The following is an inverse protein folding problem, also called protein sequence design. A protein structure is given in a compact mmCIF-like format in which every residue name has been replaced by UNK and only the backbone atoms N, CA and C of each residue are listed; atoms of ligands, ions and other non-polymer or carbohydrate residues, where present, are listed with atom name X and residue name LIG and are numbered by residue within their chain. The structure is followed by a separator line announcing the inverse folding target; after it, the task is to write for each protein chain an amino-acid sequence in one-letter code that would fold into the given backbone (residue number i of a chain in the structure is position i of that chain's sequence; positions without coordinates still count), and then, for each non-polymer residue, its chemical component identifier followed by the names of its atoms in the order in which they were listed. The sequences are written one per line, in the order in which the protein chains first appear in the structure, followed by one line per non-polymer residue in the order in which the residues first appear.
data_IF_097412762282
#
_entry.id   IF_097412762282
#
_cell.length_a   1.000
_cell.length_b   1.000
_cell.length_c   1.000
_cell.angle_alpha   90.00
_cell.angle_beta   90.00
_cell.angle_gamma   90.00
#
_symmetry.space_group_name_H-M   'P 1'
#
loop_
_entity.id
_entity.type
_entity.pdbx_description
1 polymer ?
#
# COMPACT_ATOMS: atom_id res chain seq x y z
N UNK A 1 -71.46 -19.65 0.86
CA UNK A 1 -70.87 -19.98 1.90
C UNK A 1 -69.02 -19.89 0.95
N UNK A 2 -68.81 -18.99 1.66
CA UNK A 2 -67.28 -18.72 2.10
C UNK A 2 -65.96 -19.06 1.10
N UNK A 3 -64.78 -18.69 0.63
CA UNK A 3 -64.25 -17.26 1.12
C UNK A 3 -63.34 -16.85 0.07
N UNK A 4 -63.07 -15.80 -0.34
CA UNK A 4 -62.26 -15.49 -0.35
C UNK A 4 -60.62 -15.55 -0.45
N UNK A 5 -59.42 -15.19 -1.46
CA UNK A 5 -58.31 -14.78 -0.72
C UNK A 5 -57.24 -14.61 -1.71
N UNK A 6 -56.95 -12.63 -2.36
CA UNK A 6 -56.24 -12.37 -2.65
C UNK A 6 -54.50 -12.43 -1.77
N UNK A 7 -53.41 -13.11 -2.24
CA UNK A 7 -51.80 -13.16 -1.66
C UNK A 7 -50.78 -13.19 -2.92
N UNK A 8 -50.58 -12.26 -3.74
CA UNK A 8 -48.99 -11.85 -3.35
C UNK A 8 -47.92 -12.65 -3.07
N UNK A 9 -46.72 -12.64 -3.49
CA UNK A 9 -45.20 -12.85 -3.28
C UNK A 9 -44.28 -13.81 -3.78
N UNK A 10 -43.16 -13.18 -4.17
CA UNK A 10 -41.84 -13.70 -4.60
C UNK A 10 -41.91 -15.17 -5.02
N UNK A 11 -40.74 -15.08 -6.26
CA UNK A 11 -39.51 -15.66 -6.61
C UNK A 11 -39.68 -15.65 -7.93
N UNK A 12 -38.20 -15.38 -8.77
CA UNK A 12 -37.03 -15.49 -8.68
C UNK A 12 -36.85 -13.98 -9.72
N UNK A 13 -35.01 -13.22 -9.20
CA UNK A 13 -33.94 -12.68 -10.07
C UNK A 13 -33.99 -13.74 -11.44
N UNK A 14 -34.33 -12.53 -12.51
CA UNK A 14 -32.61 -12.72 -13.54
C UNK A 14 -33.49 -12.65 -14.62
N UNK A 15 -33.07 -11.42 -15.46
CA UNK A 15 -32.99 -12.20 -17.23
C UNK A 15 -33.24 -10.69 -18.18
N UNK A 16 -32.79 -9.88 -17.58
CA UNK A 16 -32.98 -8.74 -18.86
C UNK A 16 -33.64 -9.22 -20.46
N UNK A 17 -35.05 -9.02 -20.83
CA UNK A 17 -35.07 -9.46 -22.28
C UNK A 17 -34.44 -8.60 -23.51
N UNK A 18 -33.69 -9.52 -24.11
CA UNK A 18 -33.43 -9.60 -25.26
C UNK A 18 -34.36 -9.98 -26.10
N UNK A 19 -35.69 -9.55 -26.56
CA UNK A 19 -36.80 -9.91 -26.94
C UNK A 19 -36.26 -10.17 -28.70
N UNK A 20 -36.60 -11.30 -29.39
CA UNK A 20 -36.63 -11.84 -30.44
C UNK A 20 -35.98 -11.79 -31.68
N UNK A 21 -35.56 -12.66 -32.03
CA UNK A 21 -34.97 -12.70 -33.33
C UNK A 21 -35.17 -14.24 -34.05
N UNK A 22 -36.48 -14.40 -34.61
CA UNK A 22 -36.49 -15.41 -35.83
C UNK A 22 -35.40 -16.31 -36.22
N UNK A 23 -35.47 -17.30 -36.24
CA UNK A 23 -34.56 -18.47 -37.18
C UNK A 23 -33.60 -17.87 -38.21
N UNK A 24 -32.21 -18.14 -38.09
CA UNK A 24 -31.85 -18.48 -39.52
C UNK A 24 -30.35 -18.79 -39.06
N UNK A 25 -30.14 -20.08 -39.66
CA UNK A 25 -28.74 -20.38 -40.30
C UNK A 25 -27.83 -20.32 -39.08
N UNK A 26 -27.39 -21.31 -38.77
CA UNK A 26 -26.17 -21.58 -38.10
C UNK A 26 -24.97 -20.93 -38.81
N UNK A 27 -24.49 -19.62 -38.88
CA UNK A 27 -23.17 -19.23 -38.64
C UNK A 27 -22.23 -19.52 -37.36
N UNK A 28 -21.15 -19.84 -37.24
CA UNK A 28 -20.93 -19.89 -36.07
C UNK A 28 -20.00 -18.75 -35.43
N UNK A 29 -21.47 -18.15 -34.53
CA UNK A 29 -20.21 -16.86 -33.75
C UNK A 29 -19.70 -17.12 -32.90
N UNK A 30 -18.66 -17.70 -33.54
CA UNK A 30 -17.27 -17.17 -32.57
C UNK A 30 -17.16 -16.03 -31.65
N UNK A 31 -17.73 -15.38 -30.61
CA UNK A 31 -17.48 -14.37 -29.62
C UNK A 31 -16.58 -14.65 -29.20
N UNK A 32 -15.52 -14.25 -29.69
CA UNK A 32 -13.94 -14.34 -28.90
C UNK A 32 -13.70 -12.93 -28.30
N UNK A 33 -14.25 -13.27 -26.40
CA UNK A 33 -14.11 -12.20 -25.79
C UNK A 33 -12.53 -12.01 -25.74
N UNK A 34 -12.31 -11.31 -26.34
CA UNK A 34 -11.18 -10.09 -26.06
C UNK A 34 -11.09 -9.63 -24.41
N UNK A 35 -10.29 -10.22 -23.48
CA UNK A 35 -10.08 -9.35 -22.27
C UNK A 35 -9.00 -8.78 -22.92
N UNK A 36 -9.42 -7.50 -22.94
CA UNK A 36 -8.03 -6.38 -22.67
C UNK A 36 -7.14 -6.31 -21.45
N UNK A 37 -5.45 -6.74 -21.74
CA UNK A 37 -4.77 -6.81 -20.37
C UNK A 37 -5.22 -5.73 -19.74
N UNK A 38 -6.01 -5.94 -18.27
CA UNK A 38 -6.59 -4.85 -17.22
C UNK A 38 -4.77 -3.97 -16.80
N UNK A 39 -4.44 -3.21 -17.05
CA UNK A 39 -3.36 -2.11 -17.16
C UNK A 39 -3.57 -1.64 -15.17
N UNK A 40 -3.00 -2.33 -14.87
CA UNK A 40 -2.17 -2.31 -13.30
C UNK A 40 -2.48 -0.37 -13.18
N UNK A 41 -3.67 0.20 -11.86
CA UNK A 41 -3.64 1.30 -11.49
C UNK A 41 -1.86 1.85 -11.30
N UNK A 42 -2.22 3.28 -11.88
CA UNK A 42 -0.51 3.63 -11.88
C UNK A 42 -0.13 4.03 -10.78
N UNK A 43 -0.60 3.74 -9.75
CA UNK A 43 -0.03 4.11 -7.93
C UNK A 43 0.22 2.60 -7.34
N UNK A 44 -0.09 1.63 -8.40
CA UNK A 44 0.46 0.13 -7.62
C UNK A 44 1.21 -0.20 -8.40
N UNK A 45 1.17 0.05 -9.52
CA UNK A 45 2.64 0.10 -10.27
C UNK A 45 4.02 0.98 -9.44
N UNK A 46 3.62 2.23 -8.95
CA UNK A 46 4.60 3.11 -8.71
C UNK A 46 5.01 2.16 -7.04
N UNK A 47 4.08 1.82 -6.20
CA UNK A 47 4.58 1.13 -4.60
C UNK A 47 4.85 -0.03 -4.96
N UNK A 48 5.02 -0.89 -6.20
CA UNK A 48 5.41 -2.17 -6.59
C UNK A 48 6.88 -1.85 -7.02
N UNK A 49 7.37 -0.60 -7.54
CA UNK A 49 8.74 -0.29 -8.15
C UNK A 49 9.53 -0.14 -7.12
N UNK A 50 8.97 0.57 -5.81
CA UNK A 50 10.00 1.65 -5.38
C UNK A 50 9.67 -0.12 -4.16
N UNK A 51 9.01 -0.31 -3.74
CA UNK A 51 9.86 -1.72 -3.46
C UNK A 51 10.63 -2.84 -3.69
N UNK A 52 10.46 -2.65 -5.24
CA UNK A 52 11.89 -3.49 -5.60
C UNK A 52 12.68 -3.21 -5.47
N UNK A 53 12.82 -1.94 -5.53
CA UNK A 53 14.21 -0.93 -5.52
C UNK A 53 14.60 -1.21 -4.22
N UNK A 54 13.89 -1.06 -3.05
CA UNK A 54 14.05 -1.11 -1.80
C UNK A 54 14.49 -2.80 -1.64
N UNK A 55 14.12 -3.86 -2.20
CA UNK A 55 14.11 -5.02 -1.85
C UNK A 55 15.92 -4.99 -2.66
N UNK A 56 16.27 -4.31 -3.59
CA UNK A 56 17.31 -4.57 -4.70
C UNK A 56 18.60 -3.74 -3.95
N UNK A 57 17.99 -2.56 -2.78
CA UNK A 57 19.06 -2.50 -2.29
C UNK A 57 19.66 -2.81 -0.55
N UNK A 58 19.09 -4.04 -0.91
CA UNK A 58 19.41 -5.44 0.14
C UNK A 58 20.91 -5.59 0.34
N UNK A 59 21.94 -4.83 0.56
CA UNK A 59 23.69 -5.84 0.66
C UNK A 59 24.30 -4.55 1.03
N UNK A 60 25.61 -5.04 1.35
CA UNK A 60 26.27 -4.69 2.66
C UNK A 60 27.40 -3.68 2.94
N UNK A 61 26.86 -2.51 2.09
CA UNK A 61 26.49 -1.07 2.68
C UNK A 61 26.65 -0.43 3.84
N UNK A 62 26.69 -0.87 4.83
CA UNK A 62 26.78 -0.10 6.04
C UNK A 62 26.92 1.23 6.25
N UNK A 63 27.56 2.18 5.50
CA UNK A 63 27.72 3.32 5.17
C UNK A 63 26.87 4.52 5.22
N UNK A 64 26.72 5.79 5.79
CA UNK A 64 25.88 6.51 6.18
C UNK A 64 25.11 7.23 5.55
N UNK A 65 25.47 7.24 4.10
CA UNK A 65 24.94 7.54 3.16
C UNK A 65 23.80 6.82 2.30
N UNK A 66 24.48 5.72 2.55
CA UNK A 66 23.34 4.60 2.14
C UNK A 66 22.23 3.90 2.99
N UNK A 67 22.43 3.87 4.43
CA UNK A 67 21.63 4.01 5.01
C UNK A 67 20.68 5.38 4.95
N UNK A 68 21.11 6.06 4.59
CA UNK A 68 20.34 7.74 4.50
C UNK A 68 19.35 7.26 3.59
N UNK A 69 19.85 6.61 2.79
CA UNK A 69 19.28 6.95 0.69
C UNK A 69 18.06 5.67 1.18
N UNK A 70 18.32 4.57 1.84
CA UNK A 70 17.55 3.84 2.20
C UNK A 70 16.46 3.91 2.95
N UNK A 71 16.24 4.78 3.85
CA UNK A 71 15.44 5.41 5.09
C UNK A 71 14.74 6.67 4.49
N UNK A 72 15.27 7.22 2.93
CA UNK A 72 14.30 8.05 2.03
C UNK A 72 13.75 7.06 1.56
N UNK A 73 14.25 6.29 1.14
CA UNK A 73 13.36 4.86 -0.13
C UNK A 73 12.20 4.57 0.73
N UNK A 74 12.24 4.27 2.08
CA UNK A 74 11.44 3.70 2.76
C UNK A 74 10.10 4.38 3.34
N UNK A 75 10.69 6.10 3.21
CA UNK A 75 9.93 6.94 3.36
C UNK A 75 8.43 7.39 1.90
N UNK A 76 9.48 6.82 1.29
CA UNK A 76 8.42 7.45 -0.27
C UNK A 76 7.88 6.07 0.02
N UNK A 77 8.36 4.73 -0.21
CA UNK A 77 6.96 3.61 0.19
C UNK A 77 6.08 3.62 1.43
N UNK A 78 6.45 4.23 2.28
CA UNK A 78 5.52 4.53 3.31
C UNK A 78 4.50 5.84 2.46
N UNK A 79 4.74 6.26 1.87
CA UNK A 79 3.85 7.54 1.25
C UNK A 79 2.81 7.28 0.28
N UNK A 80 3.61 6.03 -0.98
CA UNK A 80 2.75 5.39 -1.79
C UNK A 80 2.04 4.36 -1.04
N UNK A 81 1.74 3.88 -0.24
CA UNK A 81 1.23 2.61 0.44
C UNK A 81 0.03 3.55 1.01
N UNK A 82 0.27 4.76 1.97
CA UNK A 82 -0.48 5.66 2.29
C UNK A 82 -1.76 5.90 1.04
N UNK A 83 -1.22 6.60 -0.22
CA UNK A 83 -1.83 6.99 -1.32
C UNK A 83 -2.99 5.60 -1.79
N UNK A 84 -2.38 4.60 -1.71
CA UNK A 84 -3.57 3.55 -2.40
C UNK A 84 -4.06 3.27 -1.57
N UNK A 85 -3.97 2.80 0.20
CA UNK A 85 -5.21 2.97 0.76
C UNK A 85 -6.28 3.77 1.07
N UNK A 86 -6.12 5.11 0.34
CA UNK A 86 -7.08 6.41 0.24
C UNK A 86 -7.53 5.93 -1.05
N UNK A 87 -7.05 5.27 -1.72
CA UNK A 87 -7.84 5.34 -2.82
C UNK A 87 -9.79 4.57 -2.78
N UNK A 88 -10.49 4.69 -3.30
CA UNK A 88 -11.87 3.95 -2.95
C UNK A 88 -12.20 2.70 -3.10
N UNK A 89 -11.26 2.18 -4.41
CA UNK A 89 -11.11 0.56 -4.58
C UNK A 89 -10.50 -0.22 -3.84
N UNK A 90 -9.59 0.96 -2.77
CA UNK A 90 -8.58 0.16 -1.96
C UNK A 90 -9.62 -0.28 -0.36
N UNK A 91 -10.09 1.18 -0.24
CA UNK A 91 -10.94 1.17 0.80
C UNK A 91 -12.49 0.00 0.92
N UNK A 92 -12.67 -0.21 -0.46
CA UNK A 92 -13.95 -0.54 -0.49
C UNK A 92 -13.82 -1.95 -0.29
N UNK A 93 -12.64 -2.82 -0.91
CA UNK A 93 -12.04 -3.94 -0.61
C UNK A 93 -11.39 -4.31 0.84
N UNK A 94 -10.87 -3.45 1.43
CA UNK A 94 -10.74 -3.59 3.44
C UNK A 94 -12.03 -3.21 4.15
N UNK A 95 -13.14 -2.67 3.22
CA UNK A 95 -14.46 -2.60 4.27
C UNK A 95 -15.32 -4.24 4.25
N UNK A 96 -15.07 -4.61 3.15
CA UNK A 96 -15.77 -5.70 2.57
C UNK A 96 -15.26 -7.17 3.71
N UNK A 97 -16.75 -7.66 4.34
CA UNK A 97 -16.88 -9.21 4.76
C UNK A 97 -15.57 -9.41 5.61
N UNK A 98 -14.30 -9.16 5.94
CA UNK A 98 -13.14 -9.72 6.86
C UNK A 98 -12.45 -8.29 6.53
N UNK A 99 -13.24 -7.16 7.35
CA UNK A 99 -12.66 -5.62 7.09
C UNK A 99 -12.12 -5.43 8.71
N UNK A 100 -12.47 -6.26 10.02
CA UNK A 100 -11.74 -6.22 11.34
C UNK A 100 -10.35 -6.39 11.00
N UNK A 101 -10.31 -7.51 10.46
CA UNK A 101 -9.08 -9.00 10.62
C UNK A 101 -8.54 -7.89 10.02
N UNK A 102 -8.50 -7.39 8.46
CA UNK A 102 -7.49 -6.79 7.37
C UNK A 102 -6.48 -5.25 7.73
N UNK A 103 -8.05 -4.73 8.73
CA UNK A 103 -7.69 -3.48 9.06
C UNK A 103 -6.61 -3.54 10.50
N UNK A 104 -6.79 -5.05 11.16
CA UNK A 104 -6.25 -5.16 12.46
C UNK A 104 -5.00 -5.47 12.10
N UNK A 105 -4.55 -6.27 11.27
CA UNK A 105 -3.46 -6.79 10.91
C UNK A 105 -2.61 -5.70 9.70
N UNK A 106 -3.39 -4.94 8.81
CA UNK A 106 -2.87 -3.62 8.42
C UNK A 106 -1.79 -2.42 9.62
N UNK A 107 -2.87 -2.53 10.59
CA UNK A 107 -2.31 -1.30 11.69
C UNK A 107 -1.18 -2.01 12.48
N UNK A 108 -1.38 -3.29 12.65
CA UNK A 108 -0.10 -3.81 13.46
C UNK A 108 1.19 -3.82 12.54
N UNK A 109 1.24 -4.44 11.09
CA UNK A 109 2.22 -3.63 10.20
C UNK A 109 2.82 -2.32 10.21
N UNK A 110 2.10 -1.71 10.40
CA UNK A 110 1.84 0.04 10.45
C UNK A 110 2.56 0.08 11.38
N UNK A 111 2.17 -0.41 12.63
CA UNK A 111 3.01 0.16 13.77
C UNK A 111 4.56 -0.40 13.95
N UNK A 112 4.88 -1.65 13.45
CA UNK A 112 5.93 -2.41 13.26
C UNK A 112 7.06 -1.66 12.43
N UNK A 113 5.96 -1.07 11.57
CA UNK A 113 7.32 0.06 10.76
C UNK A 113 7.66 1.06 11.38
N UNK A 114 6.66 2.45 12.20
CA UNK A 114 6.98 3.29 12.98
C UNK A 114 7.88 2.66 14.41
N UNK A 115 7.72 2.10 14.43
CA UNK A 115 9.47 0.50 15.74
C UNK A 115 10.13 0.93 15.04
N UNK A 116 10.58 0.66 13.59
CA UNK A 116 11.61 0.20 13.48
C UNK A 116 11.85 1.68 13.14
N UNK A 117 11.47 3.00 12.52
CA UNK A 117 11.66 3.63 12.35
C UNK A 117 12.40 4.58 12.95
N UNK A 118 11.51 4.44 14.76
CA UNK A 118 11.73 4.96 15.83
C UNK A 118 13.57 4.68 16.57
N UNK A 119 13.13 2.96 16.55
CA UNK A 119 14.97 2.32 16.17
C UNK A 119 15.87 2.86 15.31
N UNK A 120 15.62 3.51 14.29
CA UNK A 120 16.57 4.05 13.50
C UNK A 120 17.12 5.50 13.83
N UNK A 121 16.49 6.15 14.53
CA UNK A 121 16.53 7.47 14.77
C UNK A 121 17.05 7.27 16.07
N UNK A 122 16.96 6.65 17.13
CA UNK A 122 17.72 6.36 18.28
C UNK A 122 19.26 6.22 18.04
N UNK A 123 19.30 4.84 17.02
CA UNK A 123 20.90 4.48 16.64
C UNK A 123 21.75 6.23 16.20
N UNK A 124 21.14 7.06 15.31
CA UNK A 124 21.48 7.83 14.53
C UNK A 124 21.46 8.93 15.39
N UNK A 125 20.84 9.02 16.52
CA UNK A 125 20.45 10.28 17.32
C UNK A 125 21.71 9.23 18.67
N UNK A 126 22.10 8.78 18.72
CA UNK A 126 23.65 8.03 19.62
C UNK A 126 24.37 7.97 18.78
N UNK A 127 24.84 7.96 17.18
CA UNK A 127 26.12 8.54 16.81
C UNK A 127 26.17 9.91 16.86
N UNK A 128 25.24 10.25 16.81
CA UNK A 128 25.38 11.57 16.00
C UNK A 128 25.96 12.47 17.94
N UNK A 129 25.37 11.57 19.38
CA UNK A 129 25.76 12.32 19.97
C UNK A 129 27.56 12.22 20.85
N UNK A 130 28.16 10.75 19.88
CA UNK A 130 29.28 10.31 20.08
C UNK A 130 30.20 11.46 19.53
N UNK A 131 30.11 11.41 18.07
CA UNK A 131 30.83 12.59 17.42
C UNK A 131 30.91 14.16 18.28
N UNK A 132 29.84 14.77 19.05
CA UNK A 132 29.65 15.52 19.31
C UNK A 132 30.67 15.51 20.50
N UNK A 133 30.73 14.24 21.37
CA UNK A 133 31.71 14.06 22.84
C UNK A 133 32.96 13.74 21.90
N UNK A 134 33.48 13.57 21.03
CA UNK A 134 35.20 13.32 20.21
C UNK A 134 35.45 14.39 19.58
N UNK A 135 34.93 15.60 19.93
CA UNK A 135 35.20 16.87 19.05
C UNK A 135 35.92 17.24 20.41
N UNK A 136 37.18 17.65 20.63
CA UNK A 136 38.05 18.20 21.95
C UNK A 136 37.19 19.47 21.24
N UNK A 137 37.02 20.32 23.18
CA UNK A 137 37.13 22.00 23.10
C UNK A 137 38.28 22.38 22.55
N UNK A 138 37.85 23.45 21.14
CA UNK A 138 38.98 23.89 21.45
C UNK A 138 39.40 25.02 22.43
N UNK A 139 40.82 24.60 22.57
CA UNK A 139 41.69 25.68 23.58
C UNK A 139 41.26 27.33 23.71
N UNK A 140 40.70 27.67 24.72
CA UNK A 140 41.31 28.90 24.66
C UNK A 140 42.60 29.00 25.32
N UNK A 141 43.44 29.01 24.57
CA UNK A 141 45.10 29.38 24.94
C UNK A 141 45.19 30.88 25.46
N UNK A 142 44.65 31.48 26.89
CA UNK A 142 44.45 32.46 27.24
C UNK A 142 46.05 32.51 27.59
N UNK A 143 47.37 33.51 26.64
CA UNK A 143 48.50 34.00 26.72
C UNK A 143 48.72 34.60 28.17
N UNK A 144 48.98 34.32 29.26
CA UNK A 144 49.66 34.77 30.42
C UNK A 144 50.59 34.87 29.82
N UNK A 145 51.74 36.33 29.57
CA UNK A 145 53.14 36.81 29.62
C UNK A 145 53.03 37.97 30.34
N UNK A 146 54.39 37.96 31.21
CA UNK A 146 54.63 38.83 32.51
C UNK A 146 54.17 40.29 32.47
#
# INVERSE_FOLDING_TARGET
MVSSTLTSSQDSNSHFSLKELSENKMANLHVRSNSLPSKSHPIVTDVEDQLCRLRSSEGTSTSATSVIAKLASLRDLHEGINDLIQMPSTQQALYHENSEKWTNKLLEESLGFVDLCGFARDVLSLTKDLFKTFSPPSGETEVKLP
#
